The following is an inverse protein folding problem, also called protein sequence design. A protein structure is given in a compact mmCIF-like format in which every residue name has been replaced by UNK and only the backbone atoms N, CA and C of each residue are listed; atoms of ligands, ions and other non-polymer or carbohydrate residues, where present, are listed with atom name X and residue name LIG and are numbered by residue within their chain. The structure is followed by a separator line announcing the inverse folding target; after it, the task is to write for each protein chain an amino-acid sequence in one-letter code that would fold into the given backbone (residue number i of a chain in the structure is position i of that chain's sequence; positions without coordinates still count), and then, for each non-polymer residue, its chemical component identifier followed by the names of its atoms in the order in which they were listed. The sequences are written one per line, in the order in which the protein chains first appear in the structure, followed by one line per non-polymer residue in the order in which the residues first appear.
data_IF_043380536138
#
_entry.id   IF_043380536138
#
_cell.length_a   1.000
_cell.length_b   1.000
_cell.length_c   1.000
_cell.angle_alpha   90.00
_cell.angle_beta   90.00
_cell.angle_gamma   90.00
#
_symmetry.space_group_name_H-M   'P 1'
#
loop_
_entity.id
_entity.type
_entity.pdbx_description
1 polymer ?
#
# COMPACT_ATOMS: atom_id res chain seq x y z
N UNK A 1 7.31 12.64 6.25
CA UNK A 1 7.29 11.12 6.17
C UNK A 1 5.50 10.27 7.03
N UNK A 2 4.71 9.59 6.40
CA UNK A 2 2.89 9.70 6.13
C UNK A 2 3.08 8.17 6.82
N UNK A 3 2.66 7.60 7.44
CA UNK A 3 2.25 6.05 7.33
C UNK A 3 2.17 5.23 6.11
N UNK A 4 1.84 5.71 5.27
CA UNK A 4 1.51 4.85 4.17
C UNK A 4 2.61 4.83 3.47
N UNK A 5 3.37 5.83 3.31
CA UNK A 5 4.90 5.65 2.36
C UNK A 5 5.73 4.81 2.69
N UNK A 6 5.86 4.41 4.50
CA UNK A 6 6.71 3.90 5.49
C UNK A 6 5.78 2.23 5.23
N UNK A 7 4.83 2.32 4.66
CA UNK A 7 4.34 0.93 4.58
C UNK A 7 4.31 0.33 3.06
N UNK A 8 4.41 1.19 2.20
CA UNK A 8 4.28 0.72 1.08
C UNK A 8 6.33 0.90 0.55
N UNK A 9 7.10 1.56 1.21
CA UNK A 9 8.56 1.13 1.69
C UNK A 9 8.83 -0.26 1.79
N UNK A 10 8.03 -0.70 2.70
CA UNK A 10 8.96 -2.05 3.38
C UNK A 10 8.17 -3.39 2.73
N UNK A 11 6.97 -2.73 2.15
CA UNK A 11 5.85 -3.93 1.36
C UNK A 11 7.09 -3.99 -0.43
N UNK A 12 7.50 -2.87 -0.45
CA UNK A 12 8.30 -3.16 -1.80
C UNK A 12 9.63 -3.61 -1.46
N UNK A 13 10.31 -2.88 -0.03
CA UNK A 13 11.44 -4.36 -0.04
C UNK A 13 11.18 -5.58 0.35
N UNK A 14 9.90 -5.95 0.38
CA UNK A 14 9.80 -7.74 0.90
C UNK A 14 9.41 -7.98 -0.61
N UNK A 15 9.63 -7.49 -1.85
CA UNK A 15 9.46 -7.71 -2.76
C UNK A 15 7.59 -8.32 -2.81
N UNK A 16 6.81 -7.68 -2.90
CA UNK A 16 5.64 -7.66 -2.58
C UNK A 16 5.27 -7.22 -3.90
N UNK A 17 4.35 -8.29 -4.93
CA UNK A 17 3.38 -7.62 -6.14
C UNK A 17 2.27 -6.68 -6.16
N UNK A 18 1.61 -5.60 -7.28
CA UNK A 18 0.62 -4.83 -7.17
C UNK A 18 -0.42 -5.51 -7.10
N UNK A 19 -1.15 -6.52 -6.03
CA UNK A 19 -2.26 -6.99 -6.08
C UNK A 19 -3.48 -6.87 -4.98
N UNK A 20 -4.43 -7.74 -4.92
CA UNK A 20 -5.21 -7.20 -4.19
C UNK A 20 -4.58 -8.03 -2.46
N UNK A 21 -4.19 -9.34 -2.32
CA UNK A 21 -3.28 -9.28 -0.93
C UNK A 21 -2.58 -8.19 -0.82
N UNK A 22 -1.64 -7.29 -1.51
CA UNK A 22 -0.96 -6.29 -0.94
C UNK A 22 -1.67 -5.05 -0.83
N UNK A 23 -2.92 -4.92 -1.10
CA UNK A 23 -3.48 -3.77 -1.30
C UNK A 23 -3.97 -3.98 0.69
N UNK A 24 -4.69 -5.42 1.19
CA UNK A 24 -5.18 -5.88 2.07
C UNK A 24 -4.07 -5.72 3.25
N UNK A 25 -3.13 -6.23 2.61
CA UNK A 25 -1.86 -6.08 4.12
C UNK A 25 -1.48 -4.64 4.06
N UNK A 26 -1.76 -3.81 2.75
CA UNK A 26 -1.57 -2.14 3.31
C UNK A 26 -2.53 -1.74 4.21
N UNK A 27 -4.00 -2.38 4.39
CA UNK A 27 -4.61 -1.81 4.91
C UNK A 27 -4.77 -2.09 6.04
N UNK A 28 -4.64 -3.51 6.28
CA UNK A 28 -4.27 -3.95 7.77
C UNK A 28 -2.74 -3.43 8.46
N UNK A 29 -1.82 -2.83 8.05
CA UNK A 29 -0.48 -2.27 8.51
C UNK A 29 -0.68 -1.34 8.84
N UNK A 30 -1.61 -0.21 8.07
CA UNK A 30 -2.20 1.18 8.49
C UNK A 30 -3.20 0.65 9.72
N UNK A 31 -4.05 0.40 9.38
CA UNK A 31 -4.79 -0.22 10.94
C UNK A 31 -4.21 -0.75 12.02
N UNK A 32 -2.89 -1.02 12.25
CA UNK A 32 -1.94 -1.44 13.21
C UNK A 32 -1.49 -0.26 13.44
N UNK A 33 -1.10 0.78 12.97
CA UNK A 33 -0.69 2.17 12.53
C UNK A 33 -1.57 3.08 13.42
N UNK A 34 -2.48 2.20 14.49
CA UNK A 34 -3.64 3.61 14.94
C UNK A 34 -4.93 4.10 13.88
N UNK A 35 -4.55 4.10 12.60
CA UNK A 35 -5.31 4.27 11.76
C UNK A 35 -6.81 3.68 11.18
N UNK A 36 -8.10 4.26 12.14
CA UNK A 36 -8.77 3.61 12.17
C UNK A 36 -10.12 3.80 11.02
N UNK A 37 -10.35 2.33 10.07
CA UNK A 37 -10.63 2.47 8.54
C UNK A 37 -12.54 1.92 8.74
N UNK A 38 -13.18 2.48 8.30
CA UNK A 38 -14.49 2.27 8.59
C UNK A 38 -14.71 0.84 7.78
N UNK A 39 -15.17 -0.50 8.35
CA UNK A 39 -15.77 -1.60 7.52
C UNK A 39 -16.59 -1.08 6.09
N UNK A 40 -16.88 -0.31 5.99
CA UNK A 40 -17.82 0.13 4.65
C UNK A 40 -16.71 0.85 4.02
N UNK A 41 -16.02 1.26 4.03
CA UNK A 41 -14.87 2.40 3.14
C UNK A 41 -13.79 1.20 2.86
N UNK A 42 -13.41 0.21 3.63
CA UNK A 42 -12.79 -0.70 3.66
C UNK A 42 -12.49 -1.43 2.04
N UNK A 43 -13.48 -1.47 1.33
CA UNK A 43 -13.41 -1.63 -0.14
C UNK A 43 -12.68 -0.70 -1.00
N UNK A 44 -13.62 0.57 -0.43
CA UNK A 44 -12.84 1.31 -1.93
C UNK A 44 -11.37 2.12 -1.29
N UNK A 45 -11.14 1.35 0.28
CA UNK A 45 -9.71 1.75 0.10
C UNK A 45 -8.88 0.80 -0.29
N UNK A 46 -9.02 -0.26 -0.10
CA UNK A 46 -8.23 -1.27 -0.94
C UNK A 46 -7.74 -0.94 -2.74
N UNK A 47 -9.15 -0.72 -3.18
CA UNK A 47 -8.90 -0.25 -4.83
C UNK A 47 -8.02 1.13 -4.79
N UNK A 48 -7.95 2.05 -4.12
CA UNK A 48 -7.05 3.17 -4.05
C UNK A 48 -5.96 3.09 -3.92
N UNK A 49 -5.57 2.06 -2.47
CA UNK A 49 -4.11 1.03 -2.05
C UNK A 49 -3.84 0.69 -2.99
N UNK A 50 -4.56 -0.43 -3.79
CA UNK A 50 -3.69 -0.89 -4.96
C UNK A 50 -3.28 0.14 -6.12
N UNK A 51 -4.24 0.88 -6.00
CA UNK A 51 -3.49 2.14 -7.52
C UNK A 51 -2.61 2.56 -7.20
N UNK A 52 -2.19 3.09 -5.94
CA UNK A 52 -1.38 3.98 -4.86
C UNK A 52 0.06 3.28 -4.94
N UNK A 53 -0.16 1.78 -4.66
CA UNK A 53 1.12 1.28 -4.56
C UNK A 53 1.84 0.54 -5.83
N UNK A 54 0.57 0.24 -6.86
CA UNK A 54 1.27 0.25 -8.50
C UNK A 54 1.78 1.76 -8.94
N UNK A 55 1.65 2.39 -8.78
CA UNK A 55 2.33 3.60 -8.93
C UNK A 55 3.47 3.72 -8.43
N UNK A 56 3.80 3.65 -7.03
CA UNK A 56 4.30 3.53 -6.56
C UNK A 56 6.45 2.46 -6.89
N UNK A 57 5.74 1.28 -7.41
CA UNK A 57 6.34 0.40 -7.94
C UNK A 57 6.87 0.54 -9.07
N UNK A 58 5.87 1.19 -9.98
CA UNK A 58 6.51 1.51 -11.56
C UNK A 58 7.36 3.01 -11.83
N UNK A 59 6.67 3.87 -10.42
CA UNK A 59 7.75 5.09 -10.31
C UNK A 59 9.63 4.40 -9.99
N UNK A 60 9.32 3.70 -9.54
CA UNK A 60 10.79 2.80 -9.13
C UNK A 60 11.53 2.69 -9.94
N UNK A 61 10.49 1.49 -10.92
CA UNK A 61 11.39 0.61 -12.11
C UNK A 61 12.41 1.68 -12.97
N UNK A 62 11.38 2.77 -13.07
CA UNK A 62 12.05 3.98 -13.96
C UNK A 62 12.78 4.66 -13.52
N UNK A 63 13.37 4.89 -12.07
CA UNK A 63 14.34 5.52 -11.34
C UNK A 63 15.78 4.41 -11.58
N UNK A 64 15.49 2.99 -12.01
CA UNK A 64 16.65 2.31 -12.10
C UNK A 64 17.59 2.66 -13.26
N UNK A 65 18.74 3.00 -13.02
CA UNK A 65 19.84 3.28 -14.49
C UNK A 65 20.11 1.79 -14.99
#
# INVERSE_FOLDING_TARGET
MNGLDEVMAELYSEERHPNKETAEEILNRLEKNNNYIPPSARQEYKSVLLKEYKDYVEGRKDKTP
#
